data_IF_433007211672
#
_entry.id   IF_433007211672
#
_cell.length_a   1.000
_cell.length_b   1.000
_cell.length_c   1.000
_cell.angle_alpha   90.00
_cell.angle_beta   90.00
_cell.angle_gamma   90.00
#
_symmetry.space_group_name_H-M   'P 1'
#
loop_
_entity.id
_entity.type
_entity.pdbx_description
1 polymer ?
#
# COMPACT_ATOMS: atom_id res chain seq x y z
N UNK A 1 17.93 -66.16 24.48
CA UNK A 1 17.26 -65.15 23.91
C UNK A 1 17.57 -63.59 24.34
N UNK A 2 18.03 -63.09 23.22
CA UNK A 2 18.16 -61.80 23.58
C UNK A 2 17.20 -60.51 22.70
N UNK A 3 16.70 -59.87 23.29
CA UNK A 3 16.06 -59.03 22.46
C UNK A 3 17.05 -57.65 21.85
N UNK A 4 16.31 -57.19 20.72
CA UNK A 4 17.03 -55.82 20.72
C UNK A 4 17.07 -54.86 21.27
N UNK A 5 18.08 -53.59 21.16
CA UNK A 5 17.87 -52.45 21.76
C UNK A 5 17.10 -51.12 21.11
N UNK A 6 16.46 -50.48 21.86
CA UNK A 6 15.84 -49.62 21.59
C UNK A 6 15.96 -48.55 21.10
N UNK A 7 16.01 -48.04 19.15
CA UNK A 7 16.76 -46.85 19.14
C UNK A 7 16.37 -45.42 19.64
N UNK A 8 16.76 -44.32 19.59
CA UNK A 8 17.03 -43.11 20.40
C UNK A 8 16.16 -42.42 19.42
N UNK A 9 15.14 -41.46 20.22
CA UNK A 9 14.47 -40.23 19.60
C UNK A 9 15.33 -39.39 19.04
N UNK A 10 15.14 -38.50 17.98
CA UNK A 10 15.60 -37.88 17.69
C UNK A 10 15.29 -36.51 18.66
N UNK A 11 16.45 -35.09 17.92
CA UNK A 11 16.45 -33.73 18.35
C UNK A 11 15.58 -32.95 17.56
N UNK A 12 14.07 -31.85 18.01
CA UNK A 12 14.00 -31.35 17.07
C UNK A 12 14.74 -30.60 16.46
N UNK A 13 14.06 -29.87 15.12
CA UNK A 13 14.58 -28.39 14.32
C UNK A 13 14.98 -27.71 15.52
N UNK A 14 15.80 -26.59 15.37
CA UNK A 14 15.54 -25.04 16.09
C UNK A 14 14.82 -23.86 15.02
N UNK A 15 14.23 -23.18 15.91
CA UNK A 15 13.29 -22.02 15.46
C UNK A 15 14.29 -20.87 14.83
N UNK A 16 13.76 -20.19 13.58
CA UNK A 16 14.11 -19.33 13.33
C UNK A 16 14.37 -17.99 13.57
N UNK A 17 15.15 -16.83 13.20
CA UNK A 17 15.17 -15.59 13.97
C UNK A 17 14.42 -15.01 13.43
N UNK A 18 13.18 -13.86 14.22
CA UNK A 18 12.41 -13.03 13.11
C UNK A 18 13.45 -12.48 12.36
N UNK A 19 12.49 -11.55 11.52
CA UNK A 19 13.52 -10.10 10.28
C UNK A 19 13.13 -8.96 11.06
N UNK A 20 13.95 -8.07 11.20
CA UNK A 20 13.90 -7.25 11.94
C UNK A 20 12.61 -5.98 11.23
N UNK A 21 12.65 -5.01 12.04
CA UNK A 21 11.78 -3.79 11.66
C UNK A 21 12.82 -2.62 10.24
N UNK A 22 12.22 -2.47 9.33
CA UNK A 22 12.25 -0.96 8.99
C UNK A 22 12.28 -0.20 9.65
N UNK A 23 13.11 0.89 9.71
CA UNK A 23 13.13 2.31 9.85
C UNK A 23 12.48 3.42 9.30
N UNK A 24 11.55 4.47 9.36
CA UNK A 24 11.03 5.25 8.95
C UNK A 24 12.09 6.04 8.23
N UNK A 25 11.53 6.59 7.11
CA UNK A 25 12.18 7.72 6.12
C UNK A 25 12.09 9.29 7.21
N UNK A 26 13.29 9.55 7.19
CA UNK A 26 12.98 11.10 7.97
C UNK A 26 12.56 12.58 7.19
N UNK A 27 11.81 12.60 7.88
CA UNK A 27 10.92 14.05 7.42
C UNK A 27 12.23 15.20 6.75
N UNK A 28 12.00 15.86 5.83
CA UNK A 28 12.52 16.45 5.55
C UNK A 28 12.01 18.13 6.42
N UNK A 29 13.47 18.74 6.63
CA UNK A 29 13.53 19.95 7.42
C UNK A 29 13.98 21.03 6.58
N UNK A 30 14.46 20.88 5.68
CA UNK A 30 14.82 21.92 4.61
C UNK A 30 13.87 22.25 3.57
N UNK A 31 13.23 23.62 3.47
CA UNK A 31 11.86 24.09 2.68
C UNK A 31 12.26 23.60 1.42
N UNK A 32 11.14 23.22 0.61
CA UNK A 32 11.02 22.07 -0.74
C UNK A 32 12.21 20.57 -0.52
N UNK A 33 12.24 20.42 0.47
CA UNK A 33 13.34 19.12 0.64
C UNK A 33 12.48 17.90 0.72
N UNK A 34 12.65 17.30 -0.11
CA UNK A 34 12.07 15.73 0.03
C UNK A 34 12.44 14.86 0.73
N UNK A 35 11.11 14.02 1.71
CA UNK A 35 10.84 13.09 2.45
C UNK A 35 11.73 12.07 2.13
N UNK A 36 12.19 11.49 3.08
CA UNK A 36 13.47 10.11 3.06
C UNK A 36 12.71 9.21 3.07
N UNK A 37 13.03 7.77 2.14
CA UNK A 37 12.49 6.66 1.69
C UNK A 37 12.45 6.16 2.99
N UNK A 38 11.31 4.99 3.59
CA UNK A 38 11.11 4.21 4.54
C UNK A 38 11.71 2.97 3.80
N UNK A 39 12.37 2.14 4.98
CA UNK A 39 13.09 1.04 5.06
C UNK A 39 11.96 -0.09 5.13
N UNK A 40 13.28 -1.05 4.05
CA UNK A 40 12.13 -2.47 3.95
C UNK A 40 12.07 -3.19 5.27
N UNK A 41 11.32 -4.28 5.57
CA UNK A 41 11.54 -5.11 6.86
C UNK A 41 12.04 -6.53 6.46
N UNK A 42 12.80 -6.59 7.46
CA UNK A 42 13.84 -7.60 7.44
C UNK A 42 12.92 -9.18 7.11
N UNK A 43 13.73 -10.00 6.17
CA UNK A 43 12.45 -11.60 6.45
C UNK A 43 12.99 -11.96 7.30
N UNK A 44 11.74 -13.31 7.68
CA UNK A 44 12.68 -14.23 8.72
C UNK A 44 13.43 -15.39 8.25
N UNK A 45 13.82 -16.09 9.32
CA UNK A 45 14.58 -17.23 8.73
C UNK A 45 13.60 -18.36 8.32
N UNK A 46 14.38 -19.35 7.95
CA UNK A 46 13.92 -20.80 7.69
C UNK A 46 14.40 -21.70 9.46
N UNK A 47 13.09 -22.33 9.41
CA UNK A 47 13.20 -22.98 10.54
C UNK A 47 14.41 -24.41 10.47
N UNK A 48 15.30 -25.04 11.24
CA UNK A 48 16.29 -25.93 11.23
C UNK A 48 15.20 -27.37 10.99
N UNK A 49 15.76 -28.37 10.00
CA UNK A 49 15.01 -29.50 9.76
C UNK A 49 15.14 -30.44 11.56
N UNK A 50 14.29 -31.11 11.64
CA UNK A 50 13.97 -32.49 13.08
C UNK A 50 14.62 -33.78 12.34
N UNK A 51 15.89 -34.23 13.41
CA UNK A 51 16.90 -35.31 13.29
C UNK A 51 15.64 -36.22 13.23
N UNK A 52 16.53 -37.21 12.38
CA UNK A 52 15.87 -38.96 11.92
C UNK A 52 15.98 -39.17 12.88
N UNK A 53 15.09 -40.27 13.57
CA UNK A 53 15.12 -41.12 14.96
C UNK A 53 15.66 -42.43 14.34
N UNK A 54 16.67 -42.80 16.08
CA UNK A 54 17.44 -43.89 15.91
C UNK A 54 17.19 -45.37 15.52
N UNK A 55 17.78 -46.09 14.95
CA UNK A 55 17.01 -47.33 14.66
C UNK A 55 16.93 -48.29 15.62
N UNK A 56 16.28 -48.54 15.61
CA UNK A 56 16.12 -50.00 16.57
C UNK A 56 16.70 -51.01 16.23
N UNK A 57 17.34 -51.79 16.97
CA UNK A 57 18.06 -53.10 17.33
C UNK A 57 16.98 -54.41 16.48
N UNK A 58 17.53 -55.36 15.49
CA UNK A 58 17.16 -56.14 15.51
C UNK A 58 17.62 -57.25 16.69
N UNK A 59 16.36 -58.29 16.05
CA UNK A 59 16.84 -59.80 17.00
C UNK A 59 16.33 -60.98 16.28
N UNK A 60 17.43 -62.00 16.33
CA UNK A 60 17.37 -63.62 15.49
C UNK A 60 16.64 -64.17 16.89
N UNK A 61 16.52 -64.34 17.71
CA UNK A 61 15.76 -64.87 18.59
C UNK A 61 15.41 -63.96 20.10
N UNK A 62 14.03 -63.64 20.06
CA UNK A 62 13.71 -62.45 21.19
C UNK A 62 12.60 -61.28 20.27
N UNK A 63 12.16 -60.12 20.37
CA UNK A 63 11.70 -59.38 20.03
C UNK A 63 12.47 -58.30 19.61
N UNK A 64 12.24 -57.37 18.57
CA UNK A 64 13.12 -56.64 17.89
C UNK A 64 13.16 -55.27 18.60
N UNK A 65 13.97 -54.43 18.78
CA UNK A 65 14.18 -53.16 19.60
C UNK A 65 13.34 -51.88 18.53
N UNK A 66 12.23 -51.48 19.50
CA UNK A 66 11.17 -49.86 19.00
C UNK A 66 12.89 -49.07 18.39
N UNK A 67 11.88 -48.68 17.02
CA UNK A 67 12.50 -47.65 16.66
C UNK A 67 11.88 -46.50 17.24
N UNK A 68 13.37 -45.41 17.26
CA UNK A 68 12.92 -43.99 17.64
C UNK A 68 12.29 -43.51 17.22
N UNK A 69 11.37 -42.37 17.43
CA UNK A 69 10.87 -41.03 16.67
C UNK A 69 11.53 -40.35 15.95
N UNK A 70 11.21 -39.59 15.07
CA UNK A 70 12.24 -38.27 14.54
C UNK A 70 11.39 -37.12 15.05
N UNK A 71 12.60 -36.68 15.22
CA UNK A 71 12.22 -34.72 16.06
C UNK A 71 11.41 -33.82 14.92
N UNK A 72 10.83 -33.48 15.36
CA UNK A 72 9.90 -32.42 14.68
C UNK A 72 10.83 -31.35 13.99
N UNK A 73 10.36 -30.58 12.89
CA UNK A 73 10.90 -29.51 12.43
C UNK A 73 11.14 -28.03 13.17
N UNK A 74 11.75 -26.88 13.60
CA UNK A 74 11.77 -25.77 14.13
C UNK A 74 10.92 -24.86 13.51
N UNK A 75 9.73 -23.78 14.16
CA UNK A 75 9.25 -23.01 13.14
C UNK A 75 10.04 -21.77 12.15
N UNK A 76 9.83 -21.40 11.61
CA UNK A 76 10.05 -20.37 10.70
C UNK A 76 9.93 -19.12 11.28
N UNK A 77 10.92 -17.83 11.19
CA UNK A 77 10.95 -16.50 11.77
C UNK A 77 9.93 -15.72 11.16
N UNK A 78 9.31 -14.72 12.05
CA UNK A 78 8.32 -13.85 11.32
C UNK A 78 8.94 -13.25 10.72
N UNK A 79 8.07 -12.52 9.36
CA UNK A 79 8.74 -10.98 8.99
C UNK A 79 8.83 -10.09 9.98
N UNK A 80 9.69 -9.08 9.14
CA UNK A 80 9.81 -7.52 9.95
C UNK A 80 8.60 -6.73 9.43
N UNK A 81 8.22 -5.78 10.44
CA UNK A 81 7.85 -4.58 9.52
C UNK A 81 8.56 -3.74 9.01
N UNK A 82 7.89 -2.99 7.72
CA UNK A 82 8.25 -1.78 7.21
C UNK A 82 8.42 -0.54 7.90
N UNK A 83 9.44 0.04 7.20
CA UNK A 83 8.68 1.69 7.66
C UNK A 83 8.06 2.49 6.62
N UNK A 84 7.76 4.01 6.94
CA UNK A 84 7.24 4.56 6.26
C UNK A 84 7.66 5.91 5.95
N UNK A 85 7.36 6.28 4.44
CA UNK A 85 8.31 7.41 4.01
C UNK A 85 7.82 8.48 4.64
N UNK A 86 8.91 9.80 4.73
CA UNK A 86 9.27 10.87 5.07
C UNK A 86 8.44 11.94 4.82
N UNK A 87 7.79 12.58 5.63
CA UNK A 87 7.11 14.07 4.28
C UNK A 87 8.13 15.10 3.70
N UNK A 88 7.79 15.47 2.78
CA UNK A 88 8.38 16.54 1.93
C UNK A 88 7.95 18.04 2.87
N UNK A 89 8.98 18.87 2.58
CA UNK A 89 8.91 20.17 3.45
C UNK A 89 8.20 20.76 2.63
N UNK A 90 7.15 21.89 3.08
CA UNK A 90 6.62 22.75 2.53
C UNK A 90 7.86 23.75 1.67
N UNK A 91 7.65 25.14 0.57
CA UNK A 91 8.36 25.66 -0.12
C UNK A 91 8.43 26.86 1.03
N UNK A 92 9.12 27.64 0.49
CA UNK A 92 9.75 28.93 1.20
C UNK A 92 9.96 29.98 0.06
N UNK A 93 10.62 30.96 0.39
CA UNK A 93 10.44 32.64 -0.92
C UNK A 93 11.77 32.23 -1.39
N UNK A 94 12.77 31.22 -0.91
CA UNK A 94 13.93 30.62 -1.72
C UNK A 94 14.12 29.39 -2.30
N UNK A 95 13.27 28.95 -1.94
CA UNK A 95 12.70 27.25 -2.36
C UNK A 95 10.91 27.25 -2.29
N UNK A 96 10.30 27.68 -3.44
CA UNK A 96 9.20 28.09 -3.57
C UNK A 96 8.17 26.78 -3.19
N UNK A 97 8.96 25.59 -4.45
CA UNK A 97 8.27 24.81 -4.81
C UNK A 97 7.95 23.68 -3.53
N UNK A 98 6.90 23.02 -2.90
CA UNK A 98 7.09 21.86 -1.99
C UNK A 98 7.68 20.42 -2.43
N UNK A 99 8.57 19.89 -1.23
CA UNK A 99 9.54 18.84 -1.31
C UNK A 99 8.28 17.61 -1.59
N UNK A 100 8.61 16.47 -1.95
CA UNK A 100 8.04 15.43 -2.20
C UNK A 100 7.82 14.77 -1.07
N UNK A 101 6.92 13.53 -0.67
CA UNK A 101 6.71 12.78 0.13
C UNK A 101 7.87 11.68 -0.01
N UNK A 102 8.14 11.17 0.94
CA UNK A 102 9.47 9.96 0.42
C UNK A 102 8.69 8.65 0.61
N UNK A 103 9.16 7.63 -0.07
CA UNK A 103 8.59 6.04 -0.19
C UNK A 103 8.50 5.12 0.77
N UNK A 104 7.25 4.25 0.91
CA UNK A 104 6.93 3.40 1.75
C UNK A 104 7.84 2.37 1.92
N UNK A 105 8.23 1.73 3.05
CA UNK A 105 9.10 0.57 2.77
C UNK A 105 8.05 -0.72 2.49
N UNK A 106 8.99 -1.86 1.81
CA UNK A 106 7.77 -2.94 1.54
C UNK A 106 8.44 -3.84 3.28
N UNK A 107 7.08 -4.60 2.96
CA UNK A 107 7.43 -5.91 4.68
C UNK A 107 8.24 -6.97 3.93
N UNK A 108 9.06 -7.56 5.34
CA UNK A 108 9.58 -8.65 4.53
C UNK A 108 8.97 -9.84 4.56
N UNK A 109 9.54 -10.79 3.88
CA UNK A 109 9.07 -12.39 4.06
C UNK A 109 9.12 -13.28 5.31
N UNK A 110 7.40 -13.47 5.22
CA UNK A 110 8.01 -15.05 6.55
C UNK A 110 9.14 -15.81 6.10
N UNK A 111 9.74 -16.39 7.06
CA UNK A 111 10.44 -17.74 7.01
C UNK A 111 9.41 -18.95 7.50
N UNK A 112 10.43 -19.81 6.10
CA UNK A 112 9.23 -21.20 6.24
C UNK A 112 9.37 -21.86 7.68
N UNK A 113 8.55 -22.86 7.54
CA UNK A 113 9.16 -23.73 8.92
C UNK A 113 10.18 -24.96 8.39
N UNK A 114 10.99 -25.52 9.19
CA UNK A 114 11.64 -26.84 9.05
C UNK A 114 10.80 -27.77 8.82
N UNK A 115 11.51 -28.72 8.07
CA UNK A 115 10.96 -30.09 7.53
C UNK A 115 11.02 -31.54 9.27
N UNK A 116 10.11 -32.15 9.17
CA UNK A 116 9.81 -33.10 10.33
C UNK A 116 11.05 -34.36 10.09
N UNK A 117 11.75 -35.01 11.05
CA UNK A 117 12.86 -35.74 10.91
C UNK A 117 11.90 -37.31 10.64
N UNK A 118 12.17 -38.27 10.00
CA UNK A 118 11.83 -39.21 9.35
C UNK A 118 12.31 -40.68 10.85
N UNK A 119 11.45 -41.24 11.31
CA UNK A 119 11.27 -42.43 11.80
C UNK A 119 12.75 -43.05 11.90
N UNK A 120 13.17 -43.99 12.64
CA UNK A 120 14.32 -44.63 12.62
C UNK A 120 14.02 -45.98 11.93
N UNK A 121 14.52 -47.31 11.71
CA UNK A 121 14.24 -48.38 11.04
C UNK A 121 15.16 -48.96 11.29
N UNK A 122 15.22 -50.47 10.76
CA UNK A 122 15.96 -52.04 11.42
C UNK A 122 15.39 -52.53 12.56
N UNK A 123 14.62 -51.63 13.70
CA UNK A 123 13.65 -52.37 14.40
C UNK A 123 12.68 -53.08 14.14
N UNK A 124 11.38 -53.00 15.27
CA UNK A 124 10.44 -53.69 15.35
C UNK A 124 9.65 -52.67 14.05
N UNK A 125 8.81 -53.07 13.26
CA UNK A 125 8.27 -52.18 12.19
C UNK A 125 7.46 -51.31 12.58
N UNK A 126 7.07 -50.15 12.60
CA UNK A 126 5.86 -49.25 12.32
C UNK A 126 6.45 -49.02 14.18
N UNK A 127 7.22 -48.86 14.75
CA UNK A 127 7.12 -48.23 16.20
C UNK A 127 8.16 -47.48 16.33
N UNK A 128 8.53 -46.81 15.63
CA UNK A 128 8.69 -45.37 15.43
C UNK A 128 7.67 -44.29 14.66
N UNK A 129 7.61 -43.23 14.62
CA UNK A 129 7.20 -41.75 14.25
C UNK A 129 7.97 -41.04 13.67
N UNK A 130 7.48 -40.56 12.73
CA UNK A 130 8.49 -39.21 12.01
C UNK A 130 7.43 -38.13 12.60
N UNK A 131 8.88 -36.78 12.77
CA UNK A 131 8.24 -35.72 13.32
C UNK A 131 7.38 -35.16 12.55
N UNK A 132 6.49 -33.97 13.06
CA UNK A 132 6.05 -32.94 11.93
C UNK A 132 6.49 -31.91 11.41
N UNK A 133 6.74 -31.06 10.60
CA UNK A 133 7.07 -29.87 9.92
C UNK A 133 6.91 -28.87 11.31
N UNK A 134 7.82 -27.84 11.31
CA UNK A 134 7.44 -26.94 11.83
C UNK A 134 6.76 -25.88 11.00
N UNK A 135 6.06 -25.07 11.57
CA UNK A 135 4.79 -23.89 11.29
C UNK A 135 5.77 -22.85 10.28
N UNK A 136 4.98 -22.43 9.30
CA UNK A 136 5.75 -20.89 8.68
C UNK A 136 5.72 -19.93 9.80
N UNK A 137 6.67 -18.79 9.71
CA UNK A 137 6.44 -17.58 10.11
C UNK A 137 5.07 -16.81 9.99
N UNK A 138 5.11 -15.83 10.73
CA UNK A 138 3.71 -14.86 10.55
C UNK A 138 4.04 -13.92 9.10
N UNK A 139 3.63 -13.07 8.05
CA UNK A 139 3.83 -12.49 7.47
C UNK A 139 3.72 -11.05 8.38
N UNK A 140 4.87 -10.34 7.67
CA UNK A 140 4.77 -9.14 8.41
C UNK A 140 2.69 -8.05 8.15
N UNK A 141 2.99 -7.34 9.01
CA UNK A 141 1.84 -6.19 8.91
C UNK A 141 1.54 -5.14 9.75
N UNK A 142 1.88 -3.72 9.66
CA UNK A 142 1.73 -3.18 8.04
C UNK A 142 2.78 -2.68 7.18
N UNK A 143 2.68 -2.99 5.64
CA UNK A 143 3.82 -2.00 5.06
C UNK A 143 3.82 -0.55 5.16
N UNK A 144 4.98 0.17 5.20
CA UNK A 144 4.89 1.47 5.20
C UNK A 144 4.24 2.12 4.10
N UNK A 145 3.42 3.10 4.98
CA UNK A 145 2.82 4.27 4.38
C UNK A 145 3.82 5.39 3.05
N UNK A 146 3.12 5.95 2.03
CA UNK A 146 3.73 6.51 1.77
C UNK A 146 4.05 8.21 2.62
N UNK A 147 5.13 9.36 2.36
CA UNK A 147 4.78 10.31 3.14
C UNK A 147 4.02 11.31 2.52
N UNK A 148 3.59 12.30 3.03
CA UNK A 148 2.80 13.56 2.27
C UNK A 148 3.83 14.54 2.07
N UNK A 149 3.88 14.56 0.57
CA UNK A 149 4.22 16.01 -0.22
C UNK A 149 4.14 17.32 1.05
N UNK A 150 4.89 18.05 0.90
CA UNK A 150 5.10 19.31 1.14
C UNK A 150 4.29 20.42 0.56
N UNK A 151 3.59 21.74 1.09
CA UNK A 151 2.63 22.58 0.21
C UNK A 151 3.62 23.48 -0.38
N UNK A 152 3.53 23.92 -1.52
CA UNK A 152 4.02 25.29 -2.52
C UNK A 152 3.81 26.42 -1.22
N UNK A 153 4.93 27.46 -1.60
CA UNK A 153 4.90 28.75 -1.05
C UNK A 153 4.01 29.57 -1.76
N UNK A 154 2.92 30.10 -0.43
CA UNK A 154 2.29 31.54 -1.02
C UNK A 154 3.48 32.73 -1.25
N UNK A 155 3.58 33.22 -2.53
CA UNK A 155 4.28 34.65 -2.78
C UNK A 155 3.52 35.76 -2.91
N UNK A 156 3.76 36.50 -2.28
CA UNK A 156 3.29 37.57 -2.04
C UNK A 156 3.93 39.25 -2.76
N UNK A 157 4.77 38.69 -3.82
CA UNK A 157 5.31 39.09 -4.81
C UNK A 157 5.63 38.55 -6.22
N UNK A 158 5.09 37.52 -6.66
CA UNK A 158 5.42 36.71 -7.49
C UNK A 158 4.46 35.08 -7.47
N UNK A 159 4.91 34.49 -8.55
CA UNK A 159 4.32 32.94 -8.91
C UNK A 159 4.41 32.47 -7.15
N UNK A 160 3.17 31.61 -6.80
CA UNK A 160 3.30 31.04 -5.89
C UNK A 160 3.97 29.12 -6.77
N UNK A 161 4.33 29.05 -5.34
CA UNK A 161 5.53 27.24 -5.54
C UNK A 161 4.36 26.58 -5.60
N UNK A 162 4.78 25.24 -6.19
CA UNK A 162 4.05 24.22 -6.50
C UNK A 162 4.41 23.29 -4.97
N UNK A 163 3.20 22.85 -5.17
CA UNK A 163 3.12 21.14 -3.93
C UNK A 163 3.69 20.17 -4.85
N UNK A 164 4.18 19.36 -3.21
CA UNK A 164 5.12 18.70 -3.64
C UNK A 164 4.37 17.13 -3.87
N UNK A 165 4.56 16.21 -4.58
CA UNK A 165 3.71 14.66 -4.57
C UNK A 165 3.87 14.14 -3.23
N UNK A 166 3.09 13.17 -3.32
CA UNK A 166 2.65 12.67 -2.27
C UNK A 166 3.95 11.28 -2.73
N UNK A 167 4.58 10.80 -1.45
CA UNK A 167 4.93 9.44 -1.48
C UNK A 167 4.37 8.31 -1.87
N UNK A 168 5.16 7.10 -2.58
CA UNK A 168 3.93 6.21 -3.09
C UNK A 168 4.04 4.63 -1.73
N UNK A 169 3.22 3.80 -1.31
CA UNK A 169 3.43 3.19 -0.65
C UNK A 169 4.00 2.23 -0.71
N UNK A 170 4.48 1.19 0.46
CA UNK A 170 4.83 -0.32 0.38
C UNK A 170 3.51 -1.48 0.20
N UNK A 171 3.98 -2.21 -0.24
CA UNK A 171 3.18 -3.40 -0.61
C UNK A 171 1.77 -3.35 -0.23
N UNK A 172 1.44 -2.88 0.77
CA UNK A 172 0.52 -3.14 1.92
C UNK A 172 -0.60 -1.81 2.49
N UNK A 173 0.57 -0.67 2.40
CA UNK A 173 1.03 0.54 2.91
C UNK A 173 -0.42 1.55 1.93
N UNK A 174 -0.71 3.07 2.65
CA UNK A 174 -1.61 3.69 1.79
C UNK A 174 -0.25 5.02 1.11
N UNK A 175 -1.01 5.43 -0.21
CA UNK A 175 0.15 6.60 -0.62
C UNK A 175 0.03 7.94 0.17
N UNK A 176 0.86 8.69 0.03
CA UNK A 176 1.16 9.70 0.95
C UNK A 176 0.28 11.45 -0.09
N UNK A 177 -0.47 11.86 0.67
CA UNK A 177 -1.32 12.91 0.02
C UNK A 177 -0.03 13.74 -0.01
N UNK A 178 -0.41 14.55 -1.42
CA UNK A 178 0.23 15.65 -2.14
C UNK A 178 -0.11 17.16 -1.19
N UNK A 179 1.01 17.84 -1.35
CA UNK A 179 0.93 19.54 -0.97
C UNK A 179 -0.26 20.16 -1.81
N UNK A 180 -0.57 21.16 -1.61
CA UNK A 180 -0.89 22.40 -2.40
C UNK A 180 -0.51 23.05 -2.85
N UNK A 181 -0.80 23.84 -4.03
CA UNK A 181 0.05 24.62 -4.66
C UNK A 181 0.08 26.01 -3.98
N UNK A 182 1.14 26.54 -3.90
CA UNK A 182 0.98 28.23 -3.06
C UNK A 182 -0.45 28.91 -3.91
N UNK A 183 -0.40 30.28 -3.03
CA UNK A 183 -1.10 30.92 -3.91
C UNK A 183 0.21 32.18 -4.56
N UNK A 184 -0.38 33.04 -5.87
CA UNK A 184 0.68 33.93 -6.17
C UNK A 184 -0.05 35.24 -6.38
N UNK A 185 0.56 36.58 -5.77
CA UNK A 185 0.45 37.75 -5.80
C UNK A 185 1.41 38.63 -6.60
N UNK A 186 1.04 39.62 -7.11
CA UNK A 186 1.90 40.60 -7.93
C UNK A 186 1.30 40.79 -9.26
N UNK A 187 1.84 41.57 -10.04
CA UNK A 187 1.33 42.09 -11.82
C UNK A 187 1.58 40.84 -12.30
N UNK A 188 0.61 40.13 -12.91
CA UNK A 188 0.36 38.53 -13.79
C UNK A 188 0.76 37.39 -13.23
N UNK A 189 0.74 37.79 -11.65
CA UNK A 189 1.46 36.44 -10.77
C UNK A 189 0.36 35.22 -10.57
N UNK A 190 1.03 33.72 -11.41
CA UNK A 190 -0.10 32.73 -11.18
C UNK A 190 0.33 32.15 -9.93
N UNK A 191 -0.77 31.14 -9.81
CA UNK A 191 -0.96 30.29 -8.00
C UNK A 191 0.16 28.81 -8.76
N UNK A 192 0.83 28.10 -7.85
CA UNK A 192 1.35 26.83 -8.05
C UNK A 192 0.31 25.54 -8.42
N UNK A 193 0.73 24.84 -8.96
CA UNK A 193 0.29 23.78 -8.93
C UNK A 193 -0.07 22.51 -8.15
N UNK A 194 -0.80 21.92 -7.73
CA UNK A 194 -0.88 20.96 -6.79
C UNK A 194 -0.08 19.40 -7.00
N UNK A 195 0.24 19.10 -6.01
CA UNK A 195 0.99 17.51 -6.22
C UNK A 195 0.12 16.33 -6.81
N UNK A 196 0.97 15.48 -7.19
CA UNK A 196 0.32 14.33 -7.43
C UNK A 196 -0.23 13.72 -6.03
N UNK A 197 -1.59 12.76 -5.87
CA UNK A 197 -1.46 11.64 -4.40
C UNK A 197 -0.32 10.80 -5.22
N UNK A 198 0.26 9.67 -3.43
CA UNK A 198 1.26 8.93 -4.12
C UNK A 198 0.16 7.72 -4.32
N UNK A 199 0.86 6.49 -4.96
CA UNK A 199 0.08 5.57 -5.00
C UNK A 199 -0.22 4.40 -4.24
N UNK A 200 -1.07 3.73 -3.85
CA UNK A 200 -1.23 2.84 -2.79
C UNK A 200 -0.64 1.17 -2.69
N UNK A 201 -0.31 0.85 -1.94
CA UNK A 201 0.73 -0.69 -2.14
C UNK A 201 0.07 -1.39 -3.14
N UNK A 202 0.74 -2.43 -4.16
CA UNK A 202 -0.02 -3.07 -4.92
C UNK A 202 -0.47 -4.29 -4.67
N UNK A 203 -0.45 -4.71 -3.92
CA UNK A 203 -1.61 -5.56 -2.86
C UNK A 203 -2.59 -5.12 -2.07
N UNK A 204 -2.50 -4.26 -0.93
CA UNK A 204 -3.45 -3.30 -0.80
C UNK A 204 -3.42 -2.02 -0.53
N UNK A 205 -3.90 -1.03 -0.66
CA UNK A 205 -4.20 0.01 0.04
C UNK A 205 -4.93 1.49 -0.64
N UNK A 206 -4.91 2.27 -0.44
CA UNK A 206 -5.79 3.56 -0.56
C UNK A 206 -4.68 4.42 -1.46
N UNK A 207 -4.84 4.69 -2.41
CA UNK A 207 -4.14 6.21 -3.23
C UNK A 207 -4.12 7.56 -2.36
N UNK A 208 -3.21 8.00 -2.15
CA UNK A 208 -3.19 9.41 -1.84
C UNK A 208 -3.99 10.52 -2.44
N UNK A 209 -4.63 11.77 -2.01
CA UNK A 209 -5.10 12.57 -2.80
C UNK A 209 -4.31 13.70 -3.29
N UNK A 210 -4.73 14.06 -4.46
CA UNK A 210 -4.27 15.15 -5.12
C UNK A 210 -4.38 16.56 -4.13
N UNK A 211 -3.11 17.63 -4.30
CA UNK A 211 -2.98 18.78 -3.68
C UNK A 211 -4.30 19.72 -4.89
N UNK A 212 -4.64 20.80 -3.95
CA UNK A 212 -5.39 21.82 -4.93
C UNK A 212 -4.32 22.72 -5.38
N UNK A 213 -4.31 23.56 -6.64
CA UNK A 213 -4.32 24.81 -7.21
C UNK A 213 -4.21 25.57 -6.69
N UNK A 214 -3.12 26.52 -6.31
CA UNK A 214 -3.01 27.77 -5.59
C UNK A 214 -3.91 28.73 -6.52
N UNK A 215 -4.46 30.26 -5.63
CA UNK A 215 -5.24 31.35 -6.50
C UNK A 215 -3.94 32.14 -7.17
N UNK A 216 -4.13 32.53 -8.65
CA UNK A 216 -3.13 33.79 -8.68
C UNK A 216 -4.29 34.78 -9.01
N UNK A 217 -3.47 36.04 -9.29
CA UNK A 217 -3.98 37.47 -9.47
C UNK A 217 -3.71 37.16 -11.49
N UNK A 218 -3.00 36.68 -11.64
CA UNK A 218 -2.77 36.22 -13.30
C UNK A 218 -4.09 34.52 -13.46
N UNK A 219 -3.65 33.78 -13.95
CA UNK A 219 -3.83 32.10 -13.76
C UNK A 219 -3.91 31.76 -12.47
N UNK A 220 -5.16 30.82 -12.23
CA UNK A 220 -4.99 30.12 -10.93
C UNK A 220 -4.14 28.39 -11.30
N UNK A 221 -3.66 28.20 -10.64
CA UNK A 221 -2.68 26.90 -10.93
C UNK A 221 -3.56 25.56 -10.80
N UNK A 222 -3.45 24.35 -11.31
CA UNK A 222 -4.23 23.22 -11.37
C UNK A 222 -4.02 22.31 -10.33
N UNK A 223 -4.76 22.03 -10.55
CA UNK A 223 -5.02 20.81 -9.20
C UNK A 223 -4.34 19.25 -9.36
N UNK A 224 -4.27 18.94 -8.75
CA UNK A 224 -3.69 17.24 -8.95
C UNK A 224 -4.27 16.43 -9.04
N UNK A 225 -3.17 15.32 -9.22
CA UNK A 225 -4.47 13.89 -9.55
C UNK A 225 -4.29 13.37 -8.21
N UNK A 226 -5.41 12.10 -8.23
CA UNK A 226 -5.38 11.86 -6.98
C UNK A 226 -4.18 9.88 -7.61
N UNK A 227 -3.97 9.64 -6.48
CA UNK A 227 -2.99 8.42 -6.86
C UNK A 227 -4.07 7.25 -7.16
N UNK A 228 -3.13 6.26 -7.58
CA UNK A 228 -3.99 5.26 -7.85
C UNK A 228 -3.80 4.00 -6.33
N UNK A 229 -4.93 3.11 -6.52
CA UNK A 229 -5.35 2.15 -5.31
C UNK A 229 -4.10 0.98 -5.57
N UNK A 230 -3.91 0.49 -5.02
CA UNK A 230 -4.04 -1.25 -4.91
C UNK A 230 -4.60 -2.06 -5.00
N UNK A 231 -4.89 -3.57 -5.38
CA UNK A 231 -5.62 -4.52 -5.59
C UNK A 231 -6.85 -4.19 -4.91
N UNK A 232 -6.84 -3.62 -3.43
CA UNK A 232 -8.21 -4.00 -2.47
C UNK A 232 -8.31 -2.34 -2.21
N UNK A 233 -7.52 -1.27 -2.86
CA UNK A 233 -8.01 -0.06 -2.17
C UNK A 233 -8.84 0.70 -3.49
N UNK A 234 -9.40 2.07 -2.44
CA UNK A 234 -9.85 3.07 -3.10
C UNK A 234 -8.91 4.21 -3.96
N UNK A 235 -9.41 4.73 -5.13
CA UNK A 235 -8.17 6.03 -6.08
C UNK A 235 -8.49 7.12 -4.83
N UNK A 236 -7.67 7.73 -4.94
CA UNK A 236 -7.25 8.93 -4.18
C UNK A 236 -8.21 10.23 -4.81
N UNK A 237 -8.67 11.19 -4.19
CA UNK A 237 -9.41 11.79 -4.74
C UNK A 237 -8.67 13.33 -5.32
N UNK A 238 -9.08 13.81 -6.23
CA UNK A 238 -8.14 14.70 -6.98
C UNK A 238 -8.00 15.84 -5.96
N UNK A 239 -7.18 17.00 -6.70
CA UNK A 239 -7.34 18.37 -6.00
C UNK A 239 -8.09 19.22 -6.67
N UNK A 240 -8.72 20.45 -6.47
CA UNK A 240 -9.55 21.28 -7.11
C UNK A 240 -8.45 22.37 -7.96
N UNK A 241 -8.50 22.96 -8.90
CA UNK A 241 -8.30 24.05 -9.42
C UNK A 241 -8.09 25.46 -8.68
N UNK A 242 -7.25 26.28 -8.68
CA UNK A 242 -6.85 27.53 -8.31
C UNK A 242 -7.62 28.81 -8.72
N UNK A 243 -8.16 29.30 -7.95
CA UNK A 243 -8.55 30.72 -9.17
C UNK A 243 -7.74 31.54 -9.64
N UNK A 244 -8.09 31.79 -10.87
CA UNK A 244 -7.49 33.32 -11.74
C UNK A 244 -8.29 34.13 -11.38
N UNK A 245 -7.40 35.89 -10.70
CA UNK A 245 -8.07 36.54 -10.67
C UNK A 245 -8.46 37.37 -12.21
N UNK A 246 -7.67 37.67 -12.86
CA UNK A 246 -7.77 38.50 -14.00
C UNK A 246 -7.27 37.65 -15.74
N UNK A 247 -6.97 36.17 -15.35
CA UNK A 247 -7.02 35.35 -16.36
C UNK A 247 -7.76 33.97 -15.83
N UNK A 248 -7.41 32.91 -16.34
CA UNK A 248 -8.05 31.64 -16.56
C UNK A 248 -7.75 31.06 -14.79
N UNK A 249 -9.19 30.73 -14.64
CA UNK A 249 -8.62 29.09 -13.37
C UNK A 249 -8.18 28.38 -13.67
N UNK A 250 -7.54 27.54 -13.02
CA UNK A 250 -6.90 26.46 -13.03
C UNK A 250 -7.88 25.08 -13.00
N UNK A 251 -7.40 24.14 -13.75
CA UNK A 251 -7.69 22.90 -13.94
C UNK A 251 -8.00 21.98 -12.56
N UNK A 252 -9.07 21.49 -12.46
CA UNK A 252 -9.16 20.24 -11.55
C UNK A 252 -8.47 18.64 -11.69
N UNK A 253 -7.91 18.29 -11.38
CA UNK A 253 -6.99 16.80 -11.05
C UNK A 253 -8.33 15.99 -11.25
N UNK A 254 -7.18 14.82 -12.14
CA UNK A 254 -8.20 13.95 -11.98
C UNK A 254 -7.99 13.10 -10.86
N UNK A 255 -9.29 11.97 -10.37
CA UNK A 255 -9.48 11.34 -9.60
C UNK A 255 -8.86 10.17 -9.89
N UNK A 256 -8.00 9.66 -8.49
CA UNK A 256 -7.16 8.12 -8.97
C UNK A 256 -7.89 7.01 -8.84
N UNK A 257 -7.52 5.86 -9.96
CA UNK A 257 -7.95 4.61 -10.31
C UNK A 257 -8.16 3.41 -8.44
N UNK A 258 -9.25 3.30 -8.68
CA UNK A 258 -9.89 2.33 -7.64
C UNK A 258 -8.86 0.96 -7.84
N UNK A 259 -9.13 -0.01 -6.89
CA UNK A 259 -8.39 -1.46 -7.06
C UNK A 259 -8.92 -2.13 -8.29
N UNK A 260 -7.62 -3.32 -8.52
CA UNK A 260 -8.13 -3.91 -9.64
C UNK A 260 -9.04 -5.00 -8.91
N UNK A 261 -9.29 -5.34 -7.88
CA UNK A 261 -10.09 -6.59 -7.22
C UNK A 261 -11.03 -5.87 -6.49
N UNK A 262 -11.11 -5.17 -5.68
CA UNK A 262 -12.34 -4.14 -5.46
C UNK A 262 -11.29 -2.54 -4.73
N UNK A 263 -12.74 -1.98 -4.81
CA UNK A 263 -12.97 -0.31 -4.75
C UNK A 263 -12.86 0.91 -5.68
N UNK A 264 -13.31 1.53 -5.66
CA UNK A 264 -14.08 2.97 -5.96
C UNK A 264 -13.07 3.52 -6.22
N UNK A 265 -13.71 4.52 -7.26
CA UNK A 265 -11.92 5.56 -7.98
C UNK A 265 -12.29 6.70 -7.08
N UNK A 266 -11.64 7.24 -7.31
CA UNK A 266 -11.43 8.61 -6.80
C UNK A 266 -12.10 9.89 -7.40
N UNK A 267 -12.73 10.85 -6.99
CA UNK A 267 -13.69 11.87 -7.43
C UNK A 267 -12.38 12.42 -8.02
N UNK A 268 -12.67 13.26 -8.90
CA UNK A 268 -11.88 14.26 -9.32
C UNK A 268 -12.54 15.78 -8.65
N UNK A 269 -11.41 16.64 -8.83
CA UNK A 269 -11.15 18.06 -8.55
C UNK A 269 -12.07 18.61 -9.62
N UNK A 270 -12.92 19.89 -9.25
CA UNK A 270 -13.08 21.38 -9.75
C UNK A 270 -12.57 22.16 -10.51
N UNK A 271 -12.84 22.35 -11.71
CA UNK A 271 -12.22 23.72 -12.06
C UNK A 271 -12.07 24.66 -11.44
N UNK A 272 -11.11 25.65 -11.23
CA UNK A 272 -11.06 27.22 -10.65
C UNK A 272 -11.79 28.26 -11.32
N UNK A 273 -12.09 28.99 -10.73
CA UNK A 273 -13.05 30.39 -11.02
C UNK A 273 -11.64 31.13 -11.54
N UNK A 274 -12.36 31.10 -13.00
CA UNK A 274 -11.46 32.67 -13.60
C UNK A 274 -12.02 34.25 -14.29
N UNK A 275 -10.91 34.87 -13.96
CA UNK A 275 -11.17 36.35 -14.29
C UNK A 275 -12.02 36.49 -16.04
N UNK A 276 -11.24 35.60 -17.16
CA UNK A 276 -12.01 35.36 -17.97
C UNK A 276 -12.54 34.32 -18.69
N UNK A 277 -11.72 33.33 -18.36
CA UNK A 277 -12.70 31.75 -18.45
C UNK A 277 -12.43 30.61 -16.74
N UNK A 278 -13.49 30.18 -16.74
CA UNK A 278 -13.25 29.23 -15.35
C UNK A 278 -12.33 28.17 -16.16
N UNK A 279 -11.94 26.98 -15.27
CA UNK A 279 -10.45 26.14 -15.25
C UNK A 279 -11.75 24.53 -16.07
N UNK A 280 -11.55 23.67 -16.52
CA UNK A 280 -11.45 22.29 -17.00
C UNK A 280 -11.99 21.90 -15.55
N UNK A 281 -13.02 21.28 -15.42
CA UNK A 281 -13.50 20.02 -14.12
C UNK A 281 -12.80 18.70 -14.60
N UNK A 282 -12.08 18.09 -13.55
CA UNK A 282 -11.30 16.67 -13.39
C UNK A 282 -12.54 15.61 -14.41
N UNK A 283 -11.18 14.42 -14.92
CA UNK A 283 -12.33 13.21 -14.97
C UNK A 283 -12.67 12.68 -13.34
N UNK A 284 -13.75 11.73 -13.19
CA UNK A 284 -13.58 10.65 -12.19
C UNK A 284 -12.47 9.80 -12.18
N UNK A 285 -11.88 8.97 -11.58
CA UNK A 285 -11.16 7.55 -11.75
C UNK A 285 -11.88 6.96 -11.97
N UNK A 286 -11.15 5.68 -12.32
CA UNK A 286 -12.23 4.35 -13.02
C UNK A 286 -12.43 3.61 -11.88
N UNK A 287 -13.05 2.56 -11.28
CA UNK A 287 -13.27 1.17 -10.95
C UNK A 287 -12.54 -0.01 -12.33
N UNK A 288 -11.58 -0.39 -11.58
CA UNK A 288 -11.58 -1.13 -12.35
C UNK A 288 -11.40 -3.02 -12.17
N UNK A 289 -11.35 -3.61 -11.12
CA UNK A 289 -12.34 -4.76 -10.02
C UNK A 289 -13.75 -4.63 -9.82
N UNK A 290 -14.10 -4.65 -8.61
CA UNK A 290 -15.22 -4.47 -8.08
C UNK A 290 -15.67 -2.87 -7.51
N UNK A 291 -15.78 -2.03 -7.87
CA UNK A 291 -15.71 -1.17 -7.21
C UNK A 291 -16.91 0.04 -8.30
N UNK A 292 -17.18 0.81 -7.87
CA UNK A 292 -17.85 2.31 -8.53
C UNK A 292 -16.64 3.24 -9.39
N UNK A 293 -17.15 3.55 -10.48
CA UNK A 293 -15.99 4.89 -10.96
C UNK A 293 -16.32 6.48 -10.11
N UNK A 294 -15.43 6.91 -9.89
CA UNK A 294 -15.48 8.46 -9.21
C UNK A 294 -16.72 9.68 -9.93
N UNK A 295 -16.84 10.61 -9.22
CA UNK A 295 -17.51 11.68 -9.95
C UNK A 295 -16.43 12.72 -10.78
N UNK A 296 -17.04 12.84 -11.61
CA UNK A 296 -16.66 14.02 -12.52
C UNK A 296 -16.49 15.76 -12.07
N UNK A 297 -15.24 15.86 -12.14
CA UNK A 297 -15.61 17.41 -11.38
C UNK A 297 -15.98 18.43 -12.26
N UNK A 298 -16.84 19.66 -11.45
CA UNK A 298 -17.43 20.67 -12.77
C UNK A 298 -16.35 21.44 -12.94
N UNK A 299 -16.83 22.21 -14.07
CA UNK A 299 -15.75 23.35 -14.15
C UNK A 299 -15.85 24.28 -13.46
N UNK A 300 -14.92 25.64 -13.79
CA UNK A 300 -15.19 26.17 -12.90
C UNK A 300 -15.90 27.81 -13.92
N UNK A 301 -16.26 28.99 -12.80
CA UNK A 301 -16.93 29.99 -13.81
C UNK A 301 -15.81 30.98 -14.36
N UNK A 302 -16.38 31.76 -15.61
CA UNK A 302 -16.07 33.02 -15.80
C UNK A 302 -16.92 34.31 -16.00
N UNK A 303 -15.75 35.11 -16.93
CA UNK A 303 -16.90 36.82 -17.15
C UNK A 303 -18.10 35.67 -18.07
N UNK A 304 -19.36 36.86 -17.88
CA UNK A 304 -20.71 36.58 -18.51
C UNK A 304 -20.36 36.03 -19.65
N UNK A 305 -20.22 34.94 -20.84
CA UNK A 305 -19.07 33.82 -21.55
C UNK A 305 -19.09 32.32 -21.75
N UNK A 306 -18.31 31.73 -21.16
CA UNK A 306 -17.97 30.50 -20.92
C UNK A 306 -17.54 30.01 -19.79
N UNK A 307 -18.16 29.28 -19.20
CA UNK A 307 -17.62 28.31 -17.92
C UNK A 307 -16.92 27.41 -18.26
N UNK A 308 -15.73 26.48 -17.84
CA UNK A 308 -15.64 25.84 -17.95
C UNK A 308 -16.03 24.50 -18.46
N UNK A 309 -15.59 23.31 -19.35
CA UNK A 309 -16.72 22.06 -19.25
C UNK A 309 -16.41 21.02 -18.04
N UNK A 310 -17.38 20.26 -17.67
CA UNK A 310 -17.45 19.79 -16.80
C UNK A 310 -16.71 18.03 -17.21
N UNK A 311 -15.86 17.79 -16.14
CA UNK A 311 -15.24 16.79 -16.51
C UNK A 311 -15.92 15.54 -16.93
N UNK A 312 -15.71 14.62 -17.17
CA UNK A 312 -16.38 12.98 -17.66
C UNK A 312 -16.59 12.08 -16.38
N UNK A 313 -17.21 11.43 -15.71
CA UNK A 313 -17.70 10.39 -14.67
C UNK A 313 -16.59 9.26 -14.94
N UNK A 314 -15.77 8.35 -13.60
CA UNK A 314 -14.94 7.34 -14.12
C UNK A 314 -16.18 6.09 -14.84
N UNK A 315 -15.33 5.12 -15.03
CA UNK A 315 -16.41 4.33 -15.83
C UNK A 315 -16.42 3.50 -14.53
N UNK A 316 -17.51 2.44 -14.78
CA UNK A 316 -18.04 1.29 -13.75
C UNK A 316 -16.76 -0.05 -13.70
N UNK A 317 -16.91 -0.74 -12.59
CA UNK A 317 -15.70 -1.90 -12.64
C UNK A 317 -16.48 -3.03 -13.57
N UNK A 318 -16.12 -3.89 -13.78
CA UNK A 318 -16.43 -4.87 -15.07
C UNK A 318 -16.96 -5.96 -14.26
N UNK A 319 -17.06 -6.13 -12.76
CA UNK A 319 -17.85 -7.24 -11.64
C UNK A 319 -19.05 -6.45 -11.28
N UNK A 320 -19.38 -7.39 -11.23
CA UNK A 320 -21.16 -6.73 -10.33
C UNK A 320 -20.48 -7.11 -9.07
N UNK A 321 -20.29 -5.69 -7.97
CA UNK A 321 -20.48 -5.98 -6.73
C UNK A 321 -21.17 -7.20 -5.89
N UNK A 322 -20.44 -7.99 -5.36
CA UNK A 322 -21.37 -9.76 -5.03
C UNK A 322 -22.44 -8.97 -4.12
N UNK A 323 -23.63 -9.39 -4.32
CA UNK A 323 -24.63 -9.00 -3.38
C UNK A 323 -24.18 -9.88 -2.43
N UNK A 324 -24.27 -9.11 -0.83
CA UNK A 324 -23.80 -9.62 0.31
C UNK A 324 -24.83 -10.88 0.76
N UNK A 325 -24.01 -12.02 0.89
CA UNK A 325 -24.46 -13.06 0.79
C UNK A 325 -25.40 -13.10 2.23
N UNK A 326 -26.82 -14.11 1.81
CA UNK A 326 -28.24 -14.68 2.36
C UNK A 326 -27.83 -16.18 2.05
N UNK A 327 -26.92 -16.23 3.57
CA UNK A 327 -27.04 -17.72 3.38
C UNK A 327 -27.48 -18.76 4.48
N UNK A 328 -28.25 -19.58 3.32
CA UNK A 328 -28.92 -20.76 4.38
C UNK A 328 -30.44 -20.20 5.00
N UNK A 329 -31.46 -21.05 4.55
CA UNK A 329 -32.02 -21.59 5.27
C UNK A 329 -32.97 -22.94 4.07
N UNK A 330 -32.25 -24.04 4.08
CA UNK A 330 -32.94 -25.35 4.12
C UNK A 330 -34.47 -25.75 4.92
N UNK A 331 -35.42 -25.86 3.83
CA UNK A 331 -37.12 -26.32 4.29
C UNK A 331 -37.61 -27.32 2.81
N UNK A 332 -36.90 -28.42 3.08
CA UNK A 332 -37.50 -29.04 2.08
C UNK A 332 -38.96 -29.86 2.88
N UNK A 333 -40.01 -29.89 2.92
CA UNK A 333 -40.75 -31.19 2.46
C UNK A 333 -42.29 -30.86 2.11
N UNK A 334 -42.33 -31.63 0.56
CA UNK A 334 -43.80 -32.70 0.25
C UNK A 334 -45.20 -32.14 0.11
N UNK A 335 -45.62 -32.41 -1.25
CA UNK A 335 -46.98 -32.96 -1.64
C UNK A 335 -48.08 -32.13 -1.73
N UNK A 336 -49.13 -31.17 -2.52
CA UNK A 336 -50.20 -32.07 -3.04
C UNK A 336 -50.12 -31.38 -4.29
#
# INVERSE_FOLDING_TARGET
DGNGGAGGNAGSGGDAGNGGSGADGDDATTPGGDGGTGSNGGSGGTGGAGGTGGSGGGASNGNAGNNGNGGDGGAGGNAGSAGSGGNGADGDATNPDGGNGGQGGNTGNAGSGGSGGGAGTGGAGGSGKAGGDGGDGAEGQPSGDGGNGGNGYTNPDGDGGNGGNGGDAGSHGNGGNAGNGGDGHGDDSNGGNGGTGGAGGSTSGNGGNGGNGGNGDANGGDGGAGGNAGENGNGGNAGNGGTGQTGDGGAGGDGGAGGSQTGDGGNAGNGGDGGQHGGDGGQGGSATGGGNGGAGGNGGSGLPGQGGPNGGNGGDGTLPGEAGGDDLSLFIFFSC
#
